data_IF_086289342027
#
_entry.id   IF_086289342027
#
_cell.length_a   1.000
_cell.length_b   1.000
_cell.length_c   1.000
_cell.angle_alpha   90.00
_cell.angle_beta   90.00
_cell.angle_gamma   90.00
#
_symmetry.space_group_name_H-M   'P 1'
#
loop_
_entity.id
_entity.type
_entity.pdbx_description
1 polymer ?
#
# COMPACT_ATOMS: atom_id res chain seq x y z
N UNK A 1 -34.25 10.41 46.83
CA UNK A 1 -33.92 8.96 45.88
C UNK A 1 -33.61 9.51 44.54
N UNK A 2 -32.51 9.46 43.65
CA UNK A 2 -32.57 10.08 42.36
C UNK A 2 -33.58 8.88 41.57
N UNK A 3 -33.57 9.41 40.10
CA UNK A 3 -34.80 8.19 39.41
C UNK A 3 -33.67 7.52 38.64
N UNK A 4 -33.84 6.23 38.36
CA UNK A 4 -33.08 5.11 38.20
C UNK A 4 -33.05 5.14 36.58
N UNK A 5 -34.16 5.87 35.64
CA UNK A 5 -34.19 6.01 34.12
C UNK A 5 -33.08 6.48 33.71
N UNK A 6 -32.61 7.78 34.18
CA UNK A 6 -31.39 8.71 33.92
C UNK A 6 -30.33 8.03 33.13
N UNK A 7 -30.21 6.87 33.84
CA UNK A 7 -28.65 6.30 33.88
C UNK A 7 -28.68 4.92 32.88
N UNK A 8 -29.54 4.49 32.89
CA UNK A 8 -29.74 3.85 31.55
C UNK A 8 -30.49 4.14 29.87
N UNK A 9 -30.50 5.40 30.17
CA UNK A 9 -31.08 6.28 28.55
C UNK A 9 -29.57 6.56 28.30
N UNK A 10 -28.72 6.58 29.27
CA UNK A 10 -26.73 7.25 29.28
C UNK A 10 -26.30 5.74 28.71
N UNK A 11 -26.05 4.90 29.36
CA UNK A 11 -25.96 3.58 29.35
C UNK A 11 -26.16 3.06 27.96
N UNK A 12 -27.41 2.85 27.62
CA UNK A 12 -27.75 2.52 25.82
C UNK A 12 -27.37 3.35 24.78
N UNK A 13 -27.49 4.51 25.05
CA UNK A 13 -26.86 5.95 24.12
C UNK A 13 -25.17 5.81 24.33
N UNK A 14 -24.88 5.58 24.89
CA UNK A 14 -22.70 5.08 25.12
C UNK A 14 -23.01 3.62 24.33
N UNK A 15 -23.73 2.60 24.62
CA UNK A 15 -23.65 1.56 23.64
C UNK A 15 -23.63 1.18 21.96
N UNK A 16 -24.63 2.34 21.85
CA UNK A 16 -24.93 2.76 20.31
C UNK A 16 -23.85 3.39 19.66
N UNK A 17 -23.18 4.01 20.66
CA UNK A 17 -22.46 5.45 19.67
C UNK A 17 -21.34 4.12 19.88
N UNK A 18 -20.35 3.14 20.85
CA UNK A 18 -19.05 1.88 20.63
C UNK A 18 -20.24 1.34 19.30
N UNK A 19 -21.39 0.70 18.86
CA UNK A 19 -21.42 -0.04 17.81
C UNK A 19 -21.13 0.31 16.56
N UNK A 20 -21.95 2.12 16.46
CA UNK A 20 -21.78 2.67 15.39
C UNK A 20 -20.32 2.92 15.25
N UNK A 21 -19.38 3.02 16.02
CA UNK A 21 -18.16 3.20 15.72
C UNK A 21 -17.17 2.41 15.39
N UNK A 22 -17.92 1.07 15.82
CA UNK A 22 -17.43 -0.42 15.28
C UNK A 22 -18.08 -0.18 13.74
N UNK A 23 -18.71 -0.34 13.80
CA UNK A 23 -19.73 -0.16 12.18
C UNK A 23 -19.03 0.40 11.19
N UNK A 24 -18.69 1.99 11.31
CA UNK A 24 -17.86 2.73 10.65
C UNK A 24 -16.78 2.38 10.74
N UNK A 25 -15.84 1.95 11.20
CA UNK A 25 -14.43 1.09 11.21
C UNK A 25 -14.57 -0.07 10.79
N UNK A 26 -15.52 -1.16 10.87
CA UNK A 26 -15.57 -2.05 9.84
C UNK A 26 -15.59 -1.60 8.37
N UNK A 27 -16.82 -0.51 8.23
CA UNK A 27 -17.16 0.22 6.74
C UNK A 27 -15.62 0.50 6.32
N UNK A 28 -14.96 1.10 6.77
CA UNK A 28 -13.85 2.00 6.55
C UNK A 28 -12.32 0.88 6.35
N UNK A 29 -12.74 -0.47 7.16
CA UNK A 29 -11.75 -0.92 6.75
C UNK A 29 -12.17 -1.99 5.32
N UNK A 30 -13.20 -2.41 5.13
CA UNK A 30 -14.04 -3.11 4.25
C UNK A 30 -13.49 -2.13 2.73
N UNK A 31 -13.94 -0.91 2.72
CA UNK A 31 -13.65 -0.09 1.19
C UNK A 31 -11.90 -0.12 1.27
N UNK A 32 -11.22 0.33 2.34
CA UNK A 32 -10.00 0.25 2.33
C UNK A 32 -9.14 -1.01 1.62
N UNK A 33 -9.72 -2.00 1.83
CA UNK A 33 -8.81 -3.37 1.75
C UNK A 33 -9.63 -3.84 0.13
N UNK A 34 -10.52 -3.31 -0.05
CA UNK A 34 -11.06 -3.16 -1.70
C UNK A 34 -10.44 -2.57 -2.35
N UNK A 35 -9.65 -1.20 -2.24
CA UNK A 35 -8.45 -0.65 -3.22
C UNK A 35 -7.81 -1.64 -3.40
N UNK A 36 -7.93 -1.96 -4.66
CA UNK A 36 -6.54 -3.16 -5.53
C UNK A 36 -5.37 -2.04 -5.22
N UNK A 37 -5.19 -2.62 -4.79
CA UNK A 37 -3.31 -3.03 -4.34
C UNK A 37 -2.78 -2.93 -5.53
N UNK A 38 -2.90 -2.45 -6.61
CA UNK A 38 -1.99 -2.53 -8.16
C UNK A 38 -0.50 -2.79 -7.28
N UNK A 39 -0.20 -3.94 -7.23
CA UNK A 39 1.63 -3.99 -6.86
C UNK A 39 2.06 -3.02 -8.24
N UNK A 40 2.56 -2.15 -8.30
CA UNK A 40 3.21 -1.79 -9.76
C UNK A 40 4.66 -2.73 -9.46
N UNK A 41 3.95 -3.55 -10.39
CA UNK A 41 5.55 -3.87 -11.09
C UNK A 41 6.34 -3.38 -11.67
N UNK A 42 7.32 -3.63 -10.69
CA UNK A 42 8.57 -2.50 -10.78
C UNK A 42 9.24 -2.81 -11.99
N UNK A 43 8.96 -2.36 -12.70
CA UNK A 43 9.71 -2.53 -13.96
C UNK A 43 11.36 -1.79 -13.47
N UNK A 44 12.21 -2.75 -14.08
CA UNK A 44 13.69 -2.39 -13.44
C UNK A 44 14.13 -1.25 -14.34
N UNK A 45 13.40 0.05 -13.96
CA UNK A 45 13.76 1.08 -14.59
C UNK A 45 14.40 1.87 -13.72
N UNK A 46 15.57 1.69 -13.23
CA UNK A 46 16.43 3.32 -13.27
C UNK A 46 16.53 3.63 -11.54
N UNK A 47 17.15 2.94 -10.71
CA UNK A 47 17.48 3.54 -9.40
C UNK A 47 17.96 5.25 -9.65
N UNK A 48 17.27 5.86 -9.25
CA UNK A 48 17.98 7.42 -9.17
C UNK A 48 17.01 7.87 -7.85
N UNK A 49 17.44 8.06 -6.70
CA UNK A 49 17.11 8.73 -5.83
C UNK A 49 18.35 8.47 -4.04
N UNK A 50 19.85 8.80 -4.39
CA UNK A 50 20.31 8.93 -3.15
C UNK A 50 20.09 10.41 -2.78
N UNK A 51 19.20 10.34 -1.74
CA UNK A 51 19.65 11.40 0.04
C UNK A 51 19.41 12.69 -0.46
N UNK A 52 18.11 13.75 -0.49
CA UNK A 52 17.89 14.80 0.26
C UNK A 52 17.82 14.43 1.98
N UNK A 53 19.05 15.03 3.11
CA UNK A 53 18.43 14.70 3.67
C UNK A 53 20.05 15.68 4.95
N UNK A 54 19.39 17.27 4.29
CA UNK A 54 20.02 18.33 5.81
C UNK A 54 19.36 19.75 5.49
N UNK A 55 18.11 19.78 6.47
CA UNK A 55 17.92 21.06 6.37
C UNK A 55 18.61 21.74 7.78
N UNK A 56 19.05 23.04 7.57
CA UNK A 56 19.32 23.80 8.76
C UNK A 56 18.66 25.17 8.37
N UNK A 57 18.10 26.03 9.10
CA UNK A 57 17.73 27.28 9.61
C UNK A 57 18.56 28.31 8.54
N UNK A 58 17.89 29.40 7.64
CA UNK A 58 18.48 30.38 7.27
C UNK A 58 17.73 31.48 8.53
N UNK A 59 19.00 32.30 9.11
CA UNK A 59 18.68 33.76 9.90
C UNK A 59 18.46 34.80 8.24
N UNK A 60 17.85 35.52 8.61
CA UNK A 60 17.24 36.67 8.13
C UNK A 60 18.35 37.92 7.97
N UNK A 61 18.38 38.32 6.73
CA UNK A 61 19.17 39.80 6.26
C UNK A 61 18.26 40.57 4.81
N UNK A 62 17.98 41.23 5.45
CA UNK A 62 17.44 42.30 3.67
C UNK A 62 18.37 42.69 3.16
N UNK A 63 17.82 42.52 2.07
CA UNK A 63 17.81 44.05 0.98
C UNK A 63 17.28 43.75 -0.23
N UNK A 64 17.38 45.15 -0.59
CA UNK A 64 16.31 46.09 -1.51
C UNK A 64 17.18 45.51 -3.21
N UNK A 65 16.17 45.43 -3.78
CA UNK A 65 15.92 46.26 -5.02
C UNK A 65 15.00 45.71 -6.59
N UNK A 66 14.18 46.58 -6.84
CA UNK A 66 13.06 47.21 -7.78
C UNK A 66 13.71 46.16 -9.43
N UNK A 67 12.46 46.21 -9.67
CA UNK A 67 12.05 46.37 -10.93
C UNK A 67 11.53 45.33 -12.12
N UNK A 68 10.26 45.32 -12.60
CA UNK A 68 9.41 46.47 -13.27
C UNK A 68 8.22 45.57 -14.22
N UNK A 69 7.51 46.25 -14.04
CA UNK A 69 6.64 45.93 -15.13
C UNK A 69 6.13 45.66 -15.92
N UNK A 70 4.88 44.90 -16.00
CA UNK A 70 3.62 45.01 -17.07
C UNK A 70 3.99 44.54 -17.97
N UNK A 71 2.84 43.30 -18.41
CA UNK A 71 2.02 43.07 -19.72
C UNK A 71 0.99 42.17 -19.36
N UNK A 72 -0.14 42.62 -19.38
CA UNK A 72 -1.55 42.13 -19.14
C UNK A 72 -1.70 41.47 -21.01
N UNK A 73 -2.25 40.12 -20.88
CA UNK A 73 -3.01 39.60 -21.95
C UNK A 73 -3.95 38.24 -21.18
N UNK A 74 -5.48 39.45 -21.21
CA UNK A 74 -6.46 38.39 -20.73
C UNK A 74 -6.44 37.39 -22.10
N UNK A 75 -6.91 36.08 -21.86
CA UNK A 75 -7.57 34.99 -22.72
C UNK A 75 -8.17 34.13 -21.87
N UNK A 76 -9.78 33.98 -21.62
CA UNK A 76 -11.03 33.23 -21.25
C UNK A 76 -11.13 32.16 -22.22
N UNK A 77 -11.56 30.90 -21.04
CA UNK A 77 -10.64 29.72 -21.11
C UNK A 77 -11.55 28.41 -22.13
N UNK A 78 -11.08 27.86 -22.65
CA UNK A 78 -11.76 26.41 -23.09
C UNK A 78 -11.23 25.27 -22.16
N UNK A 79 -12.30 24.63 -22.55
CA UNK A 79 -13.31 23.53 -21.81
C UNK A 79 -12.33 22.32 -21.19
N UNK A 80 -12.42 22.16 -19.69
CA UNK A 80 -11.51 20.84 -19.20
C UNK A 80 -11.57 19.95 -20.23
N UNK A 81 -10.76 19.27 -20.34
CA UNK A 81 -10.81 17.77 -20.76
C UNK A 81 -10.29 17.28 -19.07
N UNK A 82 -11.47 16.12 -18.98
CA UNK A 82 -11.36 16.02 -17.72
C UNK A 82 -10.23 15.09 -17.63
N UNK A 83 -9.29 15.75 -16.64
CA UNK A 83 -8.01 14.89 -16.52
C UNK A 83 -8.10 13.58 -16.17
N UNK A 84 -8.34 12.55 -16.58
CA UNK A 84 -8.05 11.23 -16.02
C UNK A 84 -6.90 11.09 -15.09
N UNK A 85 -6.60 11.72 -14.22
CA UNK A 85 -5.76 11.33 -13.28
C UNK A 85 -6.89 10.62 -12.06
N UNK A 86 -6.90 9.24 -12.51
CA UNK A 86 -6.91 8.80 -11.27
C UNK A 86 -5.67 9.07 -10.19
N UNK A 87 -5.83 9.57 -8.78
CA UNK A 87 -5.12 9.40 -8.43
C UNK A 87 -4.51 8.94 -7.87
N UNK A 88 -3.65 8.06 -7.93
CA UNK A 88 -3.25 7.12 -7.38
C UNK A 88 -2.24 7.22 -6.04
N UNK A 89 -3.25 6.75 -5.27
CA UNK A 89 -2.89 7.45 -3.88
C UNK A 89 -1.46 6.42 -4.29
N UNK A 90 -0.23 7.27 -3.91
CA UNK A 90 1.21 7.06 -3.86
C UNK A 90 1.32 5.49 -2.83
N UNK A 91 1.75 4.65 -2.96
CA UNK A 91 2.00 3.14 -2.34
C UNK A 91 2.56 3.53 -0.74
N UNK A 92 3.10 4.89 -0.93
CA UNK A 92 3.53 5.37 0.80
C UNK A 92 2.56 6.20 1.45
N UNK A 93 1.67 6.42 0.86
CA UNK A 93 0.58 6.98 1.90
C UNK A 93 -0.71 5.68 2.02
N UNK A 94 -0.60 4.75 1.09
CA UNK A 94 -1.68 3.79 1.65
C UNK A 94 -1.09 2.70 2.75
N UNK A 95 0.55 3.04 2.65
CA UNK A 95 0.99 2.30 3.78
C UNK A 95 0.98 2.90 5.27
N UNK A 96 0.72 4.53 5.03
CA UNK A 96 0.79 5.31 6.27
C UNK A 96 -1.01 5.45 6.70
N UNK A 97 -1.44 4.92 5.87
CA UNK A 97 -3.34 4.63 6.05
C UNK A 97 -3.65 3.55 6.83
N UNK A 98 -2.61 2.57 6.61
CA UNK A 98 -2.48 1.10 6.85
C UNK A 98 -1.86 0.85 8.44
N UNK A 99 -0.83 1.70 9.15
CA UNK A 99 -0.27 2.16 9.61
C UNK A 99 -1.17 2.45 11.32
N UNK A 100 -1.70 4.09 10.95
CA UNK A 100 -2.45 4.85 11.63
C UNK A 100 -3.41 3.75 12.19
N UNK A 101 -4.43 3.35 10.55
CA UNK A 101 -5.59 2.24 11.11
C UNK A 101 -5.14 1.16 12.21
N UNK A 102 -4.40 0.32 11.82
CA UNK A 102 -3.89 -0.36 13.04
C UNK A 102 -3.29 -0.18 14.52
N UNK A 103 -2.98 1.29 14.33
CA UNK A 103 -2.68 1.87 15.45
C UNK A 103 -3.68 2.72 16.36
N UNK A 104 -4.82 2.86 15.44
CA UNK A 104 -5.82 3.53 16.17
C UNK A 104 -7.06 2.43 16.59
N UNK A 105 -6.70 1.23 16.59
CA UNK A 105 -7.03 0.10 16.80
C UNK A 105 -6.80 -0.50 18.34
N UNK A 106 -5.32 -0.53 18.65
CA UNK A 106 -5.17 -1.15 19.57
C UNK A 106 -5.25 -0.08 20.48
N UNK A 107 -5.60 1.47 20.63
CA UNK A 107 -5.90 2.10 21.44
C UNK A 107 -7.19 2.19 22.10
N UNK A 108 -8.06 1.15 21.59
CA UNK A 108 -9.53 1.16 21.91
C UNK A 108 -9.52 -0.51 22.92
N UNK A 109 -8.40 -1.11 22.79
CA UNK A 109 -8.39 -3.08 23.46
C UNK A 109 -7.83 -2.33 24.96
N UNK A 110 -6.76 -1.13 25.05
CA UNK A 110 -5.53 -0.89 25.98
C UNK A 110 -6.66 -0.15 27.23
N UNK A 111 -7.36 0.01 27.67
CA UNK A 111 -8.05 0.45 28.54
C UNK A 111 -7.81 0.30 30.35
N UNK A 112 -6.02 0.01 30.30
CA UNK A 112 -5.74 -0.28 31.50
C UNK A 112 -4.58 -0.18 31.65
N UNK A 113 -3.12 0.73 30.65
CA UNK A 113 -1.75 1.03 30.94
C UNK A 113 -1.67 2.04 29.88
N UNK A 114 -1.79 3.46 30.59
CA UNK A 114 -1.42 4.64 29.86
C UNK A 114 -0.01 4.73 30.01
N UNK A 115 1.16 3.90 30.59
CA UNK A 115 2.16 4.68 30.41
C UNK A 115 3.35 4.09 29.46
N UNK A 116 2.71 3.29 28.68
CA UNK A 116 3.15 2.56 27.05
C UNK A 116 2.77 3.41 26.08
N UNK A 117 2.03 4.22 26.61
CA UNK A 117 1.30 4.93 25.15
C UNK A 117 2.42 5.69 24.79
N UNK A 118 3.00 6.77 25.73
CA UNK A 118 4.04 7.80 25.48
C UNK A 118 5.22 7.81 24.94
N UNK A 119 5.73 6.69 25.24
CA UNK A 119 6.94 6.45 23.89
C UNK A 119 6.77 6.17 22.72
N UNK A 120 5.43 5.14 22.37
CA UNK A 120 5.27 4.48 21.29
C UNK A 120 4.31 6.10 21.08
N UNK A 121 3.93 6.98 21.57
CA UNK A 121 3.28 8.47 20.78
C UNK A 121 4.48 9.58 20.08
N UNK A 122 5.84 9.30 20.62
CA UNK A 122 7.04 10.07 20.68
C UNK A 122 7.34 9.60 18.85
N UNK A 123 7.84 8.10 18.79
CA UNK A 123 7.70 7.04 17.88
C UNK A 123 6.36 7.20 16.47
N UNK A 124 6.13 7.73 17.01
CA UNK A 124 4.53 8.06 15.74
C UNK A 124 4.36 9.44 15.24
N UNK A 125 5.48 10.51 16.18
CA UNK A 125 4.98 12.02 16.16
C UNK A 125 5.29 12.42 14.81
N UNK A 126 6.41 11.85 13.91
CA UNK A 126 6.32 12.02 12.38
C UNK A 126 5.48 11.49 11.46
N UNK A 127 4.72 10.42 11.46
CA UNK A 127 4.09 9.66 10.74
C UNK A 127 2.44 10.53 11.14
N UNK A 128 2.27 10.55 11.90
CA UNK A 128 1.21 11.73 12.54
C UNK A 128 1.57 12.71 11.43
N UNK A 129 2.78 13.81 11.61
CA UNK A 129 2.80 15.00 10.77
C UNK A 129 2.81 14.86 9.66
N UNK A 130 3.34 14.09 8.57
CA UNK A 130 3.08 13.51 7.40
C UNK A 130 1.10 13.00 7.59
N UNK A 131 0.83 12.23 7.80
CA UNK A 131 -1.07 12.33 7.61
C UNK A 131 -1.60 13.96 7.29
N UNK A 132 -1.22 14.51 8.36
CA UNK A 132 -1.52 15.98 8.56
C UNK A 132 -1.35 16.63 7.14
N UNK A 133 -0.27 16.15 6.95
CA UNK A 133 0.03 17.10 5.68
C UNK A 133 -0.52 16.48 4.21
N UNK A 134 -0.61 14.92 5.14
CA UNK A 134 -1.63 14.82 3.31
C UNK A 134 -2.94 14.47 3.26
N UNK A 135 -4.06 15.10 4.51
CA UNK A 135 -5.19 14.48 5.10
C UNK A 135 -6.04 15.02 3.82
N UNK A 136 -5.77 15.82 3.61
CA UNK A 136 -6.56 16.68 1.91
C UNK A 136 -6.49 16.19 1.06
N UNK A 137 -5.19 15.73 0.52
CA UNK A 137 -4.88 14.29 -0.33
C UNK A 137 -5.77 12.78 -0.14
N UNK A 138 -5.67 12.43 0.94
CA UNK A 138 -6.05 11.13 1.45
C UNK A 138 -8.11 11.25 1.30
N UNK A 139 -8.53 12.58 1.93
CA UNK A 139 -9.98 13.08 2.27
C UNK A 139 -10.07 13.07 0.84
N UNK A 140 -9.74 13.63 -0.18
CA UNK A 140 -10.50 14.07 -1.82
C UNK A 140 -10.42 12.46 -2.45
N UNK A 141 -9.83 11.87 -2.24
CA UNK A 141 -9.47 10.12 -2.98
C UNK A 141 -10.44 9.65 -2.31
N UNK A 142 -10.44 9.13 -1.31
CA UNK A 142 -11.51 8.69 -0.29
C UNK A 142 -12.90 9.23 -0.98
N UNK A 143 -12.99 10.14 -0.66
CA UNK A 143 -14.18 10.97 -1.05
C UNK A 143 -14.70 10.45 -2.53
N UNK A 144 -14.07 10.70 -3.71
CA UNK A 144 -13.79 10.42 -4.80
C UNK A 144 -14.26 8.96 -5.07
N UNK A 145 -13.59 7.86 -4.12
CA UNK A 145 -14.31 6.64 -4.28
C UNK A 145 -15.22 6.41 -3.50
N UNK A 146 -15.69 6.92 -2.68
CA UNK A 146 -17.34 7.02 -2.46
C UNK A 146 -18.40 7.78 -3.43
N UNK A 147 -17.94 8.55 -4.10
CA UNK A 147 -18.69 8.64 -4.80
C UNK A 147 -18.72 7.95 -6.34
N UNK A 148 -17.29 7.38 -6.99
CA UNK A 148 -17.77 6.23 -7.45
C UNK A 148 -18.83 4.89 -6.95
N UNK A 149 -18.56 4.66 -6.07
CA UNK A 149 -19.17 3.70 -5.21
C UNK A 149 -20.94 3.82 -5.17
N UNK A 150 -21.16 5.54 -4.73
CA UNK A 150 -22.28 5.56 -5.10
C UNK A 150 -23.15 5.71 -6.49
N UNK A 151 -22.44 6.00 -7.25
CA UNK A 151 -22.39 5.53 -9.08
C UNK A 151 -22.82 4.30 -9.61
N UNK A 152 -21.86 3.79 -9.12
CA UNK A 152 -22.01 2.30 -8.91
C UNK A 152 -23.36 1.69 -8.54
N UNK A 153 -23.75 2.20 -6.96
CA UNK A 153 -24.56 1.44 -6.79
C UNK A 153 -25.89 2.01 -6.87
N UNK A 154 -25.85 3.68 -7.44
CA UNK A 154 -27.48 4.43 -8.17
C UNK A 154 -27.45 3.22 -9.88
N UNK A 155 -26.77 3.43 -10.21
CA UNK A 155 -26.22 2.34 -11.55
C UNK A 155 -26.87 1.13 -11.20
N UNK A 156 -26.31 -0.18 -10.08
CA UNK A 156 -27.04 -0.89 -10.16
C UNK A 156 -28.58 -0.86 -9.55
N UNK A 157 -28.85 -0.25 -8.89
CA UNK A 157 -29.90 0.15 -8.69
C UNK A 157 -31.13 0.53 -9.36
N UNK A 158 -30.57 1.16 -10.36
CA UNK A 158 -31.25 1.63 -12.29
C UNK A 158 -31.56 0.31 -12.90
N UNK A 159 -30.51 -1.04 -12.52
CA UNK A 159 -30.86 -2.16 -13.82
C UNK A 159 -31.95 -2.38 -13.21
N UNK A 160 -31.90 -3.14 -11.52
CA UNK A 160 -32.92 -3.08 -11.03
C UNK A 160 -34.61 -2.68 -11.29
N UNK A 161 -34.34 -1.40 -11.19
CA UNK A 161 -35.38 -0.35 -10.96
C UNK A 161 -36.09 -0.72 -13.09
N UNK A 162 -34.94 -0.76 -14.34
CA UNK A 162 -35.50 -0.91 -15.57
C UNK A 162 -36.16 -2.55 -15.37
N UNK A 163 -35.96 -3.47 -15.20
CA UNK A 163 -36.44 -4.91 -15.27
C UNK A 163 -38.06 -4.96 -14.52
N UNK A 164 -38.19 -3.67 -13.34
CA UNK A 164 -39.59 -3.48 -13.19
C UNK A 164 -40.21 -2.41 -14.07
N UNK A 165 -40.02 -1.86 -14.79
CA UNK A 165 -40.55 -0.54 -15.82
C UNK A 165 -40.48 -0.93 -17.52
N UNK A 166 -41.65 -1.71 -17.59
CA UNK A 166 -42.35 -1.82 -19.20
C UNK A 166 -42.21 -1.06 -19.60
N UNK A 167 -42.05 -0.96 -21.10
CA UNK A 167 -42.15 0.07 -21.99
C UNK A 167 -43.53 0.65 -22.19
N UNK A 168 -44.05 2.07 -22.33
CA UNK A 168 -44.97 2.54 -22.38
C UNK A 168 -45.08 2.53 -24.18
N UNK A 169 -46.08 1.85 -24.52
CA UNK A 169 -46.31 2.22 -25.95
C UNK A 169 -47.19 3.86 -26.48
N UNK A 170 -46.79 4.14 -27.19
CA UNK A 170 -46.89 5.52 -27.99
C UNK A 170 -48.52 5.49 -27.88
N UNK A 171 -49.47 6.54 -27.65
CA UNK A 171 -50.08 6.44 -27.58
C UNK A 171 -50.93 7.99 -28.63
N UNK A 172 -51.74 7.82 -29.61
CA UNK A 172 -52.85 8.52 -30.38
C UNK A 172 -52.28 9.12 -31.84
N UNK A 173 -52.56 8.91 -32.95
CA UNK A 173 -53.53 9.74 -33.99
C UNK A 173 -54.65 9.06 -33.54
N UNK A 174 -55.96 9.71 -33.29
CA UNK A 174 -57.33 9.65 -33.35
C UNK A 174 -57.76 9.86 -35.04
N UNK A 175 -58.28 8.98 -35.66
CA UNK A 175 -59.15 9.62 -36.58
C UNK A 175 -59.85 8.05 -36.58
N UNK A 176 -61.28 9.22 -35.77
CA UNK A 176 -62.81 8.67 -35.92
C UNK A 176 -63.57 8.33 -37.14
N UNK A 177 -63.51 7.49 -37.33
CA UNK A 177 -65.22 6.76 -38.92
C UNK A 177 -65.55 5.41 -37.67
N UNK A 178 -66.80 6.21 -37.34
CA UNK A 178 -68.02 5.02 -37.09
C UNK A 178 -67.97 3.84 -38.35
N UNK A 179 -68.39 2.99 -37.78
CA UNK A 179 -69.26 2.20 -38.25
C UNK A 179 -69.44 0.96 -37.29
N UNK A 180 -70.33 0.18 -37.37
CA UNK A 180 -71.38 -0.11 -35.96
C UNK A 180 -71.54 -1.58 -36.37
N UNK A 181 -70.98 -2.71 -36.28
CA UNK A 181 -71.46 -3.85 -36.34
C UNK A 181 -69.95 -4.64 -36.13
N UNK A 182 -69.72 -5.43 -34.44
CA UNK A 182 -68.59 -6.42 -35.07
C UNK A 182 -67.56 -6.57 -33.28
N UNK A 183 -68.64 -6.05 -32.25
CA UNK A 183 -67.98 -5.96 -30.83
C UNK A 183 -67.47 -6.55 -30.28
N UNK A 184 -67.64 -8.38 -30.78
CA UNK A 184 -66.73 -9.55 -30.29
C UNK A 184 -65.52 -9.59 -30.58
N UNK A 185 -64.95 -9.06 -31.76
CA UNK A 185 -63.57 -9.43 -32.51
C UNK A 185 -62.32 -8.81 -32.12
N UNK A 186 -63.00 -7.63 -31.29
CA UNK A 186 -61.90 -6.44 -31.24
C UNK A 186 -61.53 -7.40 -29.67
N UNK A 187 -61.90 -7.31 -28.86
CA UNK A 187 -61.53 -8.28 -27.26
C UNK A 187 -61.05 -9.33 -27.64
N UNK A 188 -61.22 -10.08 -28.42
CA UNK A 188 -60.48 -11.73 -28.90
C UNK A 188 -59.17 -11.00 -29.11
N UNK A 189 -59.26 -10.44 -30.52
CA UNK A 189 -58.41 -10.53 -30.59
C UNK A 189 -56.87 -9.56 -30.04
N UNK A 190 -57.54 -8.73 -28.96
CA UNK A 190 -56.41 -8.21 -28.02
C UNK A 190 -56.53 -9.21 -26.26
N UNK A 191 -57.04 -9.85 -26.00
CA UNK A 191 -56.72 -11.30 -25.23
C UNK A 191 -55.93 -12.64 -25.26
N UNK A 192 -56.20 -12.75 -27.24
CA UNK A 192 -55.39 -13.60 -27.63
C UNK A 192 -54.05 -13.63 -27.55
N UNK A 193 -53.28 -11.75 -27.97
CA UNK A 193 -52.12 -11.83 -27.72
C UNK A 193 -51.76 -11.59 -26.20
N UNK A 194 -52.48 -11.34 -24.70
CA UNK A 194 -52.55 -11.30 -24.22
C UNK A 194 -52.43 -12.56 -23.40
N UNK A 195 -52.57 -13.47 -23.04
CA UNK A 195 -53.13 -14.64 -23.10
C UNK A 195 -51.51 -15.34 -23.59
N UNK A 196 -51.44 -15.46 -24.79
CA UNK A 196 -50.14 -15.93 -25.49
C UNK A 196 -49.04 -15.48 -24.34
N UNK A 197 -48.75 -13.90 -23.93
CA UNK A 197 -47.71 -12.94 -23.50
C UNK A 197 -47.51 -13.92 -22.17
N UNK A 198 -48.99 -13.78 -21.56
CA UNK A 198 -48.73 -14.82 -20.01
C UNK A 198 -48.16 -16.31 -20.15
N UNK A 199 -48.56 -16.83 -21.62
CA UNK A 199 -48.00 -18.27 -21.42
C UNK A 199 -46.85 -17.94 -21.45
N UNK A 200 -46.02 -17.08 -22.22
CA UNK A 200 -44.83 -17.10 -22.68
C UNK A 200 -43.89 -16.95 -21.53
N UNK A 201 -44.67 -15.85 -20.57
CA UNK A 201 -43.85 -15.58 -19.02
C UNK A 201 -44.04 -16.58 -18.67
N UNK A 202 -45.25 -17.02 -18.30
CA UNK A 202 -45.04 -18.42 -17.50
C UNK A 202 -44.05 -19.68 -18.08
N UNK A 203 -44.38 -19.89 -19.26
CA UNK A 203 -43.43 -21.18 -19.48
C UNK A 203 -41.75 -21.01 -19.77
N UNK A 204 -41.59 -19.99 -20.33
CA UNK A 204 -40.65 -19.99 -20.50
C UNK A 204 -39.47 -18.83 -20.07
N UNK A 205 -39.90 -17.60 -19.84
CA UNK A 205 -39.24 -16.69 -19.13
C UNK A 205 -38.91 -16.16 -17.73
N UNK A 206 -39.68 -16.48 -16.75
CA UNK A 206 -39.76 -17.01 -15.26
C UNK A 206 -39.00 -18.36 -15.15
N UNK A 207 -39.32 -19.27 -15.78
CA UNK A 207 -38.26 -20.62 -15.63
C UNK A 207 -36.56 -20.32 -15.93
N UNK A 208 -36.68 -19.71 -17.20
CA UNK A 208 -35.24 -19.20 -17.31
C UNK A 208 -35.01 -18.27 -16.28
N UNK A 209 -35.36 -17.40 -15.72
CA UNK A 209 -35.18 -16.61 -15.13
C UNK A 209 -34.30 -17.02 -13.54
N UNK A 210 -35.28 -18.15 -13.36
CA UNK A 210 -35.15 -19.19 -11.76
C UNK A 210 -33.72 -19.96 -12.45
N UNK A 211 -33.68 -20.17 -13.33
CA UNK A 211 -32.76 -21.09 -13.66
C UNK A 211 -31.58 -20.35 -13.43
N UNK A 212 -31.43 -19.04 -14.21
CA UNK A 212 -30.07 -18.16 -14.41
C UNK A 212 -29.78 -17.38 -12.45
N UNK A 213 -30.97 -17.56 -12.08
CA UNK A 213 -30.62 -17.30 -10.49
C UNK A 213 -30.18 -18.10 -9.99
N UNK A 214 -30.33 -19.43 -10.21
CA UNK A 214 -30.07 -20.76 -9.25
C UNK A 214 -28.56 -21.13 -9.75
N UNK A 215 -27.96 -20.72 -11.48
CA UNK A 215 -27.21 -20.76 -11.88
C UNK A 215 -26.18 -19.86 -11.10
N UNK A 216 -26.01 -18.89 -11.21
CA UNK A 216 -25.70 -17.63 -10.73
C UNK A 216 -24.91 -17.45 -9.30
N UNK A 217 -26.00 -18.13 -8.49
CA UNK A 217 -26.03 -18.21 -7.10
C UNK A 217 -24.83 -19.56 -6.72
N UNK A 218 -25.18 -20.35 -7.67
CA UNK A 218 -24.21 -21.40 -7.28
C UNK A 218 -22.56 -20.95 -8.06
N UNK A 219 -22.78 -20.13 -8.98
CA UNK A 219 -20.91 -19.57 -9.30
C UNK A 219 -20.67 -19.13 -8.20
N UNK A 220 -21.28 -18.00 -7.78
CA UNK A 220 -20.92 -17.27 -6.18
C UNK A 220 -20.27 -17.80 -4.99
N UNK A 221 -21.48 -19.33 -4.72
CA UNK A 221 -20.76 -19.34 -3.80
C UNK A 221 -19.91 -20.89 -3.54
N UNK A 222 -19.53 -21.56 -5.45
CA UNK A 222 -18.09 -22.01 -5.93
C UNK A 222 -17.33 -21.01 -5.72
N UNK A 223 -17.42 -19.54 -5.63
CA UNK A 223 -16.67 -18.13 -6.00
C UNK A 223 -16.01 -18.11 -4.22
N UNK A 224 -16.86 -18.26 -3.55
CA UNK A 224 -16.78 -17.70 -1.91
C UNK A 224 -15.90 -19.29 -1.64
N UNK A 225 -16.37 -20.40 -1.60
CA UNK A 225 -15.70 -21.59 -1.55
C UNK A 225 -14.68 -22.07 -1.71
N UNK A 226 -13.97 -21.80 -3.13
CA UNK A 226 -12.70 -21.61 -3.49
C UNK A 226 -11.96 -20.14 -3.02
N UNK A 227 -12.59 -19.50 -2.33
CA UNK A 227 -11.32 -17.91 -2.00
C UNK A 227 -11.11 -18.75 -0.45
N UNK A 228 -12.36 -19.20 -0.11
CA UNK A 228 -12.08 -19.27 1.44
C UNK A 228 -11.00 -20.73 1.82
N UNK A 229 -10.96 -21.84 0.58
CA UNK A 229 -10.17 -22.48 0.49
C UNK A 229 -8.81 -22.37 0.26
N UNK A 230 -8.39 -21.13 -0.53
CA UNK A 230 -7.13 -20.74 -0.81
C UNK A 230 -6.67 -19.61 0.09
N UNK A 231 -7.36 -18.87 1.17
CA UNK A 231 -7.60 -18.49 2.12
C UNK A 231 -6.83 -19.39 3.79
N UNK A 232 -7.37 -20.08 3.49
CA UNK A 232 -6.94 -21.49 4.47
C UNK A 232 -5.92 -21.99 4.01
N UNK A 233 -5.43 -22.26 2.86
CA UNK A 233 -4.18 -22.99 2.86
C UNK A 233 -2.80 -22.14 2.40
N UNK A 234 -3.52 -20.21 2.41
CA UNK A 234 -2.26 -19.47 2.75
C UNK A 234 -1.80 -18.87 4.03
N UNK A 235 -3.14 -19.59 5.14
CA UNK A 235 -3.32 -19.18 6.33
C UNK A 235 -2.16 -20.64 7.35
N UNK A 236 -2.67 -21.82 6.56
CA UNK A 236 -1.88 -23.39 6.78
C UNK A 236 -0.37 -22.70 6.56
N UNK A 237 -0.08 -22.79 5.50
CA UNK A 237 1.34 -22.77 5.08
C UNK A 237 1.54 -21.45 5.38
N UNK A 238 1.16 -19.94 5.78
CA UNK A 238 1.53 -18.90 6.30
C UNK A 238 2.41 -19.30 8.03
N UNK A 239 1.06 -19.79 8.22
CA UNK A 239 1.22 -19.74 10.28
C UNK A 239 1.45 -21.13 10.81
N UNK A 240 0.60 -22.28 10.32
CA UNK A 240 1.08 -23.00 11.07
C UNK A 240 1.76 -24.00 9.93
N UNK A 241 2.39 -23.88 9.10
CA UNK A 241 3.49 -24.44 8.20
C UNK A 241 4.75 -24.89 8.92
N UNK A 242 5.45 -25.93 8.69
CA UNK A 242 6.55 -26.31 9.56
C UNK A 242 7.38 -25.44 9.21
N UNK A 243 7.59 -24.86 7.95
CA UNK A 243 8.38 -23.91 7.80
C UNK A 243 8.43 -22.70 8.42
N UNK A 244 7.29 -21.95 8.61
CA UNK A 244 6.96 -20.62 9.69
C UNK A 244 7.42 -21.30 10.99
N UNK A 245 7.02 -22.21 11.63
CA UNK A 245 7.10 -22.71 12.86
C UNK A 245 9.04 -23.24 12.99
N UNK A 246 9.34 -23.60 11.85
CA UNK A 246 11.31 -23.66 11.61
C UNK A 246 12.02 -22.73 11.86
N UNK A 247 11.27 -21.28 10.88
CA UNK A 247 11.86 -19.95 10.63
C UNK A 247 11.48 -19.05 12.06
N UNK A 248 10.81 -19.86 13.07
CA UNK A 248 10.39 -18.69 14.24
C UNK A 248 11.58 -19.49 15.25
N UNK A 249 11.03 -20.85 15.34
CA UNK A 249 12.67 -21.63 16.27
C UNK A 249 13.70 -21.05 15.69
N UNK A 250 14.29 -20.88 14.66
CA UNK A 250 15.72 -20.26 13.84
C UNK A 250 15.86 -19.07 14.73
N UNK A 251 14.59 -18.03 14.22
CA UNK A 251 14.82 -17.10 14.89
C UNK A 251 14.90 -16.52 16.44
N UNK A 252 14.13 -17.46 17.08
CA UNK A 252 14.33 -17.33 18.83
C UNK A 252 15.53 -17.68 19.03
N UNK A 253 16.02 -18.73 18.34
CA UNK A 253 17.42 -19.66 18.70
C UNK A 253 18.62 -18.40 18.62
N UNK A 254 18.32 -17.97 17.32
CA UNK A 254 19.60 -16.67 17.01
C UNK A 254 19.27 -15.27 18.12
N UNK A 255 18.09 -15.49 18.40
CA UNK A 255 18.17 -14.37 19.34
C UNK A 255 18.69 -14.36 20.83
N UNK A 256 18.34 -15.99 21.25
CA UNK A 256 18.69 -16.45 22.65
C UNK A 256 20.46 -16.69 22.30
N UNK A 257 21.02 -16.72 21.21
CA UNK A 257 22.48 -17.00 20.78
C UNK A 257 23.15 -14.90 21.26
N UNK A 258 22.31 -14.60 20.10
CA UNK A 258 22.93 -12.96 20.25
C UNK A 258 22.52 -12.63 21.72
N UNK A 259 21.74 -12.82 22.77
CA UNK A 259 21.32 -12.35 23.88
C UNK A 259 22.85 -13.36 24.73
N UNK A 260 23.12 -14.38 24.73
CA UNK A 260 23.70 -15.46 25.16
C UNK A 260 25.57 -14.52 25.03
N UNK A 261 25.63 -14.01 23.91
CA UNK A 261 27.22 -13.21 23.04
C UNK A 261 26.83 -12.09 23.75
N UNK A 262 26.22 -11.36 23.56
CA UNK A 262 26.06 -9.65 24.22
C UNK A 262 26.63 -9.93 25.13
N UNK A 263 25.59 -11.19 26.58
CA UNK A 263 26.01 -11.45 28.33
C UNK A 263 27.57 -11.44 28.36
N UNK A 264 27.97 -12.37 27.08
CA UNK A 264 29.24 -13.22 27.19
C UNK A 264 30.50 -11.73 26.56
N UNK A 265 29.94 -11.06 25.96
CA UNK A 265 31.29 -9.60 25.75
C UNK A 265 30.94 -8.76 26.90
N UNK A 266 29.62 -8.75 27.39
CA UNK A 266 30.18 -7.78 28.99
C UNK A 266 30.63 -8.48 29.58
N UNK A 267 30.86 -9.94 30.02
CA UNK A 267 31.60 -10.96 30.95
C UNK A 267 32.86 -10.56 30.72
N UNK A 268 32.83 -10.45 29.96
CA UNK A 268 34.88 -10.25 29.32
C UNK A 268 34.85 -9.06 29.26
N UNK A 269 34.38 -7.85 28.87
CA UNK A 269 34.48 -6.25 29.32
C UNK A 269 34.75 -6.76 31.21
N UNK A 270 34.18 -7.05 31.84
CA UNK A 270 34.12 -6.45 33.14
C UNK A 270 35.27 -7.77 33.82
N UNK A 271 35.78 -8.73 33.19
CA UNK A 271 37.13 -9.30 33.47
C UNK A 271 38.26 -8.81 33.29
N UNK A 272 38.29 -8.18 31.75
CA UNK A 272 39.46 -6.91 31.60
C UNK A 272 39.28 -6.21 32.19
N UNK A 273 38.52 -5.36 32.88
CA UNK A 273 38.27 -4.35 33.78
C UNK A 273 39.09 -4.44 34.53
N UNK A 274 38.45 -5.75 35.55
CA UNK A 274 39.46 -6.00 36.48
C UNK A 274 40.81 -6.51 36.48
N UNK A 275 41.06 -6.84 35.50
CA UNK A 275 42.60 -7.40 34.99
C UNK A 275 43.57 -5.74 35.17
N UNK A 276 42.63 -4.62 34.45
CA UNK A 276 43.34 -3.26 34.45
C UNK A 276 43.19 -2.57 35.49
N UNK A 277 42.13 -3.05 36.44
CA UNK A 277 42.29 -2.67 37.56
C UNK A 277 43.20 -3.15 38.40
N UNK A 278 43.54 -4.05 39.09
CA UNK A 278 44.42 -5.01 39.32
C UNK A 278 46.58 -4.50 38.36
N UNK A 279 46.20 -4.34 37.46
CA UNK A 279 46.81 -3.98 37.05
C UNK A 279 47.22 -2.44 37.62
N UNK A 280 48.53 -1.77 38.11
CA UNK A 280 48.58 -0.38 38.56
C UNK A 280 48.41 0.43 37.51
N UNK A 281 48.47 2.12 38.21
CA UNK A 281 48.06 2.74 37.80
C UNK A 281 49.03 2.75 35.83
N UNK A 282 50.15 2.61 36.23
CA UNK A 282 50.85 2.91 34.55
C UNK A 282 50.26 2.02 33.91
N UNK A 283 49.80 0.97 34.19
CA UNK A 283 48.95 0.14 32.98
C UNK A 283 47.68 0.78 32.42
N UNK A 284 46.80 1.43 33.21
CA UNK A 284 46.21 1.61 33.29
C UNK A 284 46.11 3.14 32.13
N UNK A 285 47.36 4.12 32.42
CA UNK A 285 48.11 5.47 31.91
C UNK A 285 48.22 4.72 30.07
N UNK A 286 49.42 3.57 30.14
CA UNK A 286 49.58 2.79 29.09
C UNK A 286 47.94 2.39 27.98
N UNK A 287 47.32 2.17 28.67
CA UNK A 287 46.21 1.25 27.72
C UNK A 287 45.23 2.52 27.59
N UNK A 288 45.15 3.63 28.37
CA UNK A 288 44.10 4.65 27.58
C UNK A 288 45.28 5.65 26.48
N UNK A 289 46.51 5.83 26.89
CA UNK A 289 47.40 6.28 25.55
C UNK A 289 47.10 5.34 24.62
N UNK A 290 47.50 4.25 24.20
CA UNK A 290 46.94 3.54 23.41
C UNK A 290 45.32 3.10 22.70
N UNK A 291 44.25 3.69 23.50
CA UNK A 291 42.98 3.84 23.38
C UNK A 291 42.93 4.84 22.86
N UNK A 292 43.68 6.65 23.13
CA UNK A 292 43.44 7.75 22.11
C UNK A 292 44.29 7.44 21.08
N UNK A 293 45.27 6.70 20.94
CA UNK A 293 46.33 6.45 19.33
C UNK A 293 45.13 5.99 19.36
N UNK A 294 44.55 4.20 19.06
CA UNK A 294 43.14 4.10 18.35
C UNK A 294 42.13 5.06 17.59
N UNK A 295 41.45 5.69 18.69
CA UNK A 295 40.80 6.56 18.62
C UNK A 295 41.32 7.67 16.94
N UNK A 296 42.82 8.11 17.26
CA UNK A 296 42.94 9.53 16.89
C UNK A 296 43.49 8.12 14.95
N UNK A 297 44.07 6.76 15.22
CA UNK A 297 43.42 6.07 13.68
C UNK A 297 41.90 5.67 13.15
N UNK A 298 41.26 5.78 13.88
CA UNK A 298 40.05 5.54 13.57
C UNK A 298 39.44 7.01 13.13
N UNK A 299 39.24 8.02 13.58
CA UNK A 299 39.20 9.25 13.18
C UNK A 299 39.97 9.78 11.67
N UNK A 300 41.08 9.29 11.59
CA UNK A 300 41.78 9.33 10.08
C UNK A 300 41.30 8.22 9.41
N UNK A 301 41.07 7.19 9.39
CA UNK A 301 40.34 6.35 9.10
C UNK A 301 38.69 7.33 8.27
N UNK A 302 38.05 7.47 9.45
CA UNK A 302 37.04 8.19 8.83
C UNK A 302 37.19 9.19 8.13
N UNK A 303 37.81 10.46 8.50
CA UNK A 303 38.31 11.07 7.52
C UNK A 303 38.43 10.96 6.13
N UNK A 304 39.43 9.90 5.90
CA UNK A 304 39.98 9.26 4.73
C UNK A 304 38.80 8.46 3.61
N UNK A 305 37.46 7.87 4.90
CA UNK A 305 36.61 7.16 4.11
C UNK A 305 35.40 7.92 3.82
N UNK A 306 35.91 9.26 3.86
CA UNK A 306 34.67 10.62 3.44
C UNK A 306 35.51 11.21 2.36
N UNK A 307 36.93 11.36 2.32
CA UNK A 307 38.07 11.68 1.32
C UNK A 307 37.33 11.00 0.17
N UNK A 308 37.63 9.50 0.28
CA UNK A 308 37.55 8.35 -0.75
C UNK A 308 35.69 8.62 -1.47
N UNK A 309 34.92 8.79 -0.41
CA UNK A 309 33.36 8.82 -1.15
C UNK A 309 33.13 9.97 -1.83
N UNK A 310 33.54 11.27 -1.06
CA UNK A 310 33.40 12.44 -1.91
C UNK A 310 34.60 12.34 -3.39
N UNK A 311 35.59 11.55 -3.38
CA UNK A 311 36.48 11.61 -4.46
C UNK A 311 34.83 10.03 -5.38
N UNK A 312 34.43 9.12 -4.63
CA UNK A 312 33.53 8.52 -5.52
C UNK A 312 32.12 9.33 -5.96
N UNK A 313 31.87 10.37 -5.19
CA UNK A 313 30.44 10.86 -5.45
C UNK A 313 30.60 11.80 -7.06
N UNK A 314 31.79 12.25 -6.77
CA UNK A 314 32.57 13.02 -8.45
C UNK A 314 32.51 12.21 -8.97
N UNK A 315 33.03 11.46 -8.86
CA UNK A 315 33.12 9.98 -10.40
C UNK A 315 31.87 9.58 -10.51
N UNK A 316 30.74 9.22 -9.11
CA UNK A 316 29.30 9.24 -9.56
C UNK A 316 28.56 10.42 -10.68
N UNK A 317 28.90 11.51 -10.12
CA UNK A 317 28.09 12.55 -11.05
C UNK A 317 29.05 13.01 -12.31
N UNK A 318 30.10 12.39 -12.77
CA UNK A 318 30.73 12.40 -13.96
C UNK A 318 29.83 11.33 -14.67
N UNK A 319 29.67 10.08 -14.34
CA UNK A 319 28.90 9.14 -15.08
C UNK A 319 27.96 8.63 -14.05
N UNK A 320 26.50 9.06 -13.83
CA UNK A 320 25.90 8.59 -12.79
C UNK A 320 24.77 7.76 -13.63
N UNK A 321 25.39 6.96 -14.55
CA UNK A 321 25.19 5.51 -15.04
C UNK A 321 25.51 4.27 -14.96
N UNK A 322 27.00 4.51 -14.60
CA UNK A 322 27.70 3.45 -14.61
C UNK A 322 28.39 3.36 -15.89
N UNK A 323 28.41 3.82 -17.16
CA UNK A 323 27.77 3.49 -18.31
C UNK A 323 29.63 3.58 -18.71
N UNK A 324 30.64 4.03 -18.64
CA UNK A 324 32.12 3.96 -18.31
C UNK A 324 32.45 2.65 -18.10
N UNK A 325 32.00 2.48 -16.60
CA UNK A 325 32.29 0.92 -16.17
C UNK A 325 31.85 0.09 -16.58
N UNK A 326 30.10 0.12 -17.23
CA UNK A 326 29.78 -0.85 -17.88
C UNK A 326 30.57 -1.63 -18.92
N UNK A 327 30.84 -0.25 -19.49
CA UNK A 327 31.61 -0.45 -20.79
C UNK A 327 32.97 -1.21 -20.67
N UNK A 328 34.20 -0.81 -19.68
CA UNK A 328 35.19 -1.32 -19.13
C UNK A 328 34.61 -2.41 -18.76
N UNK A 329 34.04 -3.03 -18.07
CA UNK A 329 33.26 -4.58 -17.47
C UNK A 329 33.02 -4.86 -18.78
N UNK A 330 32.64 -5.35 -19.76
CA UNK A 330 32.18 -5.21 -21.52
C UNK A 330 33.53 -5.56 -22.12
N UNK A 331 34.58 -4.86 -21.86
CA UNK A 331 35.43 -4.92 -22.33
C UNK A 331 36.29 -5.54 -21.94
N UNK A 332 36.75 -6.08 -20.50
CA UNK A 332 37.31 -6.97 -20.08
C UNK A 332 36.66 -8.01 -19.76
N UNK A 333 35.67 -8.67 -20.01
CA UNK A 333 35.10 -9.87 -20.83
C UNK A 333 35.13 -10.14 -21.89
N UNK A 334 35.49 -9.51 -22.80
CA UNK A 334 35.89 -9.44 -24.34
C UNK A 334 37.10 -9.77 -24.08
N UNK A 335 37.54 -9.63 -23.79
CA UNK A 335 39.50 -9.97 -23.24
C UNK A 335 40.15 -10.75 -22.53
N UNK A 336 38.97 -11.58 -21.66
CA UNK A 336 39.04 -12.52 -21.18
C UNK A 336 38.25 -13.97 -21.56
N UNK A 337 37.21 -13.48 -22.57
CA UNK A 337 36.62 -14.62 -23.71
C UNK A 337 37.92 -15.30 -25.11
N UNK A 338 38.65 -13.46 -25.48
CA UNK A 338 39.67 -13.99 -26.02
C UNK A 338 40.93 -14.87 -25.20
N UNK A 339 41.20 -14.70 -24.13
CA UNK A 339 42.09 -14.96 -23.54
C UNK A 339 41.67 -16.73 -23.55
N UNK A 340 40.78 -17.07 -23.27
CA UNK A 340 40.10 -18.42 -23.25
C UNK A 340 40.13 -19.04 -24.52
N UNK A 341 39.96 -18.33 -25.10
CA UNK A 341 39.69 -18.90 -26.73
C UNK A 341 41.64 -19.31 -27.16
N UNK A 342 42.25 -18.44 -26.84
CA UNK A 342 43.85 -18.37 -27.09
C UNK A 342 44.49 -19.67 -26.29
N UNK A 343 43.75 -19.89 -24.88
CA UNK A 343 44.58 -20.82 -24.23
C UNK A 343 43.52 -22.22 -24.62
N UNK A 344 42.89 -21.99 -25.40
CA UNK A 344 42.20 -23.27 -25.69
C UNK A 344 42.84 -24.21 -27.30
N UNK A 345 43.63 -22.80 -27.81
CA UNK A 345 44.40 -23.08 -29.06
C UNK A 345 45.11 -23.48 -28.71
N UNK A 346 46.17 -22.79 -27.93
CA UNK A 346 47.26 -23.45 -27.21
C UNK A 346 47.52 -24.74 -26.79
N UNK A 347 46.46 -25.31 -25.78
CA UNK A 347 46.31 -26.57 -25.55
C UNK A 347 45.99 -27.45 -26.44
N UNK A 348 45.33 -26.97 -27.70
CA UNK A 348 45.21 -27.71 -28.79
C UNK A 348 46.63 -28.17 -29.91
N UNK A 349 47.33 -27.17 -29.81
CA UNK A 349 48.36 -27.00 -30.43
C UNK A 349 49.69 -27.71 -29.96
N UNK A 350 49.29 -27.97 -28.27
CA UNK A 350 50.48 -28.71 -27.64
C UNK A 350 49.56 -30.17 -27.46
N UNK A 351 49.01 -30.80 -27.50
CA UNK A 351 48.29 -31.79 -28.28
C UNK A 351 48.52 -32.33 -29.44
N UNK A 352 48.90 -31.60 -30.57
CA UNK A 352 48.99 -31.54 -32.01
C UNK A 352 50.88 -32.04 -32.18
N UNK A 353 51.51 -31.32 -31.33
CA UNK A 353 53.09 -31.54 -31.33
C UNK A 353 53.52 -32.54 -30.63
N UNK A 354 52.64 -33.10 -29.78
CA UNK A 354 52.66 -34.53 -29.32
C UNK A 354 52.52 -35.34 -29.93
#
# INVERSE_FOLDING_TARGET
>A
GPKPNVEKATFEQQLREIRIGRIKLELLRSTLQDLPYHHVELKPESQNLTCLASRRHPTILEDETMNGMISDHSTLPAPAKAQDRDQQISSHTGDLLALITAYLNLGDETNGTNQLAFEDAELLADEISRFKTDITAISSAVSTRLLALESSLISLASLTAVESSSPPAPTTQLVCIQDSNGQTGSLISTLTPQTTHLSQLRGSALPNCLATLTQNLHAILRSQAHQLQSSLLRLESSKHGVQSRHAQSRAAFLATVAATMDLKAQVLVLEKQIVVDAGGQETREWVKMKLDALTDQESGLEDRIMELSGVLAEYEAVDPELRVLKRLGARYREVEGEMDLVKRDIERLEREEE
#
